data_IF_734423259125
#
_entry.id   IF_734423259125
#
_cell.length_a   1.000
_cell.length_b   1.000
_cell.length_c   1.000
_cell.angle_alpha   90.00
_cell.angle_beta   90.00
_cell.angle_gamma   90.00
#
_symmetry.space_group_name_H-M   'P 1'
#
loop_
_entity.id
_entity.type
_entity.pdbx_description
1 polymer ?
2 water ?
#
# COMPACT_ATOMS: atom_id res chain seq x y z
N UNK A 2 23.62 -0.21 -4.75
CA UNK A 2 24.55 -0.70 -5.85
C UNK A 2 25.02 -2.16 -5.67
N UNK A 3 24.13 -3.11 -5.98
CA UNK A 3 24.40 -4.56 -5.83
C UNK A 3 24.34 -5.39 -7.10
N UNK A 4 24.67 -4.82 -8.26
CA UNK A 4 24.93 -5.61 -9.50
C UNK A 4 23.84 -5.73 -10.55
N UNK A 5 24.13 -6.53 -11.58
CA UNK A 5 23.20 -6.81 -12.69
C UNK A 5 22.33 -7.96 -12.31
N UNK A 6 21.04 -7.86 -12.63
CA UNK A 6 20.13 -8.96 -12.46
C UNK A 6 19.31 -9.13 -13.73
N UNK A 7 18.66 -10.27 -13.83
CA UNK A 7 17.64 -10.48 -14.83
C UNK A 7 16.28 -10.60 -14.15
N UNK A 8 15.34 -9.71 -14.45
CA UNK A 8 14.02 -9.75 -13.87
C UNK A 8 13.08 -10.77 -14.51
N UNK A 9 12.23 -11.34 -13.67
CA UNK A 9 11.15 -12.23 -14.09
C UNK A 9 9.78 -11.62 -13.77
N UNK A 10 8.86 -11.71 -14.72
CA UNK A 10 7.43 -11.56 -14.47
C UNK A 10 6.87 -12.90 -13.99
N UNK A 11 6.52 -13.00 -12.68
CA UNK A 11 6.05 -14.28 -12.16
C UNK A 11 4.61 -14.51 -12.54
N UNK A 12 4.27 -15.78 -12.76
CA UNK A 12 2.95 -16.28 -12.63
C UNK A 12 2.84 -16.98 -11.26
N UNK A 13 1.73 -17.65 -11.04
CA UNK A 13 1.47 -18.28 -9.78
C UNK A 13 2.40 -19.45 -9.53
N UNK A 14 2.82 -20.14 -10.60
CA UNK A 14 3.80 -21.24 -10.43
C UNK A 14 5.18 -20.71 -10.01
N UNK A 15 5.58 -19.56 -10.56
CA UNK A 15 6.81 -18.95 -10.12
C UNK A 15 6.72 -18.65 -8.60
N UNK A 16 5.57 -18.13 -8.16
CA UNK A 16 5.44 -17.76 -6.78
C UNK A 16 5.47 -19.01 -5.88
N UNK A 17 4.88 -20.10 -6.35
CA UNK A 17 4.94 -21.38 -5.63
C UNK A 17 6.37 -21.80 -5.38
N UNK A 18 7.15 -21.77 -6.45
CA UNK A 18 8.56 -22.14 -6.38
C UNK A 18 9.31 -21.22 -5.39
N UNK A 19 9.08 -19.90 -5.53
CA UNK A 19 9.76 -18.93 -4.69
C UNK A 19 9.40 -19.12 -3.20
N UNK A 20 8.15 -19.46 -2.91
CA UNK A 20 7.78 -19.81 -1.55
C UNK A 20 8.45 -21.14 -1.04
N UNK A 21 8.50 -22.14 -1.94
CA UNK A 21 9.28 -23.37 -1.70
C UNK A 21 10.74 -23.04 -1.39
N UNK A 22 11.36 -22.12 -2.11
CA UNK A 22 12.77 -21.83 -1.84
C UNK A 22 13.00 -21.17 -0.51
N UNK A 23 11.96 -20.55 0.07
CA UNK A 23 12.05 -20.00 1.42
C UNK A 23 11.45 -20.98 2.41
N UNK A 24 11.04 -22.18 2.01
CA UNK A 24 10.40 -23.15 2.96
C UNK A 24 9.19 -22.49 3.64
N UNK A 25 8.38 -21.83 2.85
CA UNK A 25 7.15 -21.31 3.37
C UNK A 25 6.10 -22.21 2.76
N UNK A 26 5.35 -22.85 3.64
CA UNK A 26 4.24 -23.71 3.30
C UNK A 26 3.14 -22.89 2.69
N UNK A 27 2.57 -23.39 1.61
CA UNK A 27 1.34 -22.85 1.08
C UNK A 27 0.36 -23.98 0.80
N UNK A 28 -0.94 -23.66 0.68
CA UNK A 28 -1.90 -24.56 0.01
C UNK A 28 -3.02 -23.82 -0.71
N UNK A 29 -3.88 -24.53 -1.44
CA UNK A 29 -4.91 -23.93 -2.29
C UNK A 29 -6.36 -24.31 -1.91
N UNK A 30 -7.18 -23.32 -1.51
CA UNK A 30 -8.69 -23.35 -1.54
C UNK A 30 -9.23 -24.10 -2.78
N UNK A 31 -10.45 -24.63 -2.65
CA UNK A 31 -11.18 -25.20 -3.78
C UNK A 31 -11.78 -24.05 -4.57
N UNK A 32 -11.94 -22.93 -3.90
CA UNK A 32 -12.76 -21.84 -4.38
C UNK A 32 -12.03 -20.49 -4.55
N UNK A 33 -10.70 -20.44 -4.37
CA UNK A 33 -9.92 -19.29 -4.83
C UNK A 33 -8.67 -19.72 -5.55
N UNK A 34 -8.00 -18.75 -6.16
CA UNK A 34 -6.69 -18.96 -6.76
C UNK A 34 -5.57 -18.49 -5.86
N UNK A 35 -5.91 -18.17 -4.61
CA UNK A 35 -4.94 -17.69 -3.64
C UNK A 35 -4.07 -18.82 -3.07
N UNK A 36 -2.81 -18.53 -2.79
CA UNK A 36 -1.94 -19.42 -2.05
C UNK A 36 -2.01 -19.09 -0.57
N UNK A 37 -2.69 -19.94 0.19
CA UNK A 37 -2.87 -19.72 1.62
C UNK A 37 -1.60 -20.06 2.40
N UNK A 38 -1.42 -19.40 3.55
CA UNK A 38 -0.18 -19.43 4.31
C UNK A 38 -0.48 -19.83 5.76
N UNK A 39 -0.41 -21.15 6.04
CA UNK A 39 -0.76 -21.67 7.36
C UNK A 39 0.03 -21.01 8.49
N UNK A 40 1.30 -20.72 8.27
CA UNK A 40 2.13 -20.29 9.37
C UNK A 40 1.64 -18.98 9.99
N UNK A 41 0.87 -18.21 9.22
CA UNK A 41 0.33 -16.91 9.68
C UNK A 41 -0.73 -17.07 10.75
N UNK A 42 -1.42 -18.21 10.75
CA UNK A 42 -2.38 -18.51 11.81
C UNK A 42 -1.78 -18.64 13.21
N UNK A 43 -0.46 -18.50 13.35
CA UNK A 43 0.20 -18.54 14.64
C UNK A 43 0.24 -17.18 15.30
N UNK A 44 -0.24 -16.15 14.61
CA UNK A 44 -0.37 -14.82 15.22
C UNK A 44 -1.79 -14.70 15.66
N UNK A 45 -1.98 -14.29 16.91
CA UNK A 45 -3.33 -14.22 17.44
C UNK A 45 -4.17 -13.26 16.61
N UNK A 46 -5.42 -13.61 16.40
CA UNK A 46 -6.35 -12.84 15.58
C UNK A 46 -6.50 -13.42 14.20
N UNK A 47 -5.36 -13.85 13.61
CA UNK A 47 -5.32 -14.23 12.20
C UNK A 47 -6.11 -15.50 11.96
N UNK A 48 -7.15 -15.46 11.15
CA UNK A 48 -7.85 -16.71 10.84
C UNK A 48 -7.51 -17.21 9.45
N UNK A 49 -6.96 -16.35 8.62
CA UNK A 49 -6.48 -16.76 7.31
C UNK A 49 -5.46 -15.73 6.81
N UNK A 50 -4.49 -16.19 6.06
CA UNK A 50 -3.60 -15.29 5.32
C UNK A 50 -3.40 -15.92 3.96
N UNK A 51 -3.19 -15.09 2.96
CA UNK A 51 -2.88 -15.60 1.62
C UNK A 51 -2.17 -14.60 0.70
N UNK A 52 -1.56 -15.20 -0.32
CA UNK A 52 -0.98 -14.52 -1.47
C UNK A 52 -1.88 -14.69 -2.72
N UNK A 53 -2.22 -13.58 -3.35
CA UNK A 53 -2.94 -13.52 -4.63
C UNK A 53 -2.07 -12.83 -5.66
N UNK A 54 -2.20 -13.27 -6.90
CA UNK A 54 -1.67 -12.57 -8.01
C UNK A 54 -2.81 -12.13 -8.92
N UNK A 55 -2.93 -10.84 -9.16
CA UNK A 55 -4.04 -10.28 -9.94
C UNK A 55 -3.60 -9.07 -10.70
N UNK A 56 -3.79 -9.09 -12.01
CA UNK A 56 -3.54 -7.94 -12.83
C UNK A 56 -2.14 -7.39 -12.61
N UNK A 57 -1.17 -8.28 -12.48
CA UNK A 57 0.20 -7.89 -12.38
C UNK A 57 0.62 -7.40 -10.99
N UNK A 58 -0.21 -7.64 -9.96
CA UNK A 58 0.10 -7.23 -8.60
C UNK A 58 -0.07 -8.46 -7.69
N UNK A 59 0.97 -8.75 -6.91
CA UNK A 59 0.94 -9.66 -5.80
C UNK A 59 0.40 -8.97 -4.52
N UNK A 60 -0.51 -9.64 -3.84
CA UNK A 60 -1.10 -9.21 -2.56
C UNK A 60 -0.94 -10.27 -1.50
N UNK A 61 -0.37 -9.86 -0.37
CA UNK A 61 -0.21 -10.69 0.81
C UNK A 61 -1.21 -10.06 1.76
N UNK A 62 -2.26 -10.79 2.05
CA UNK A 62 -3.31 -10.24 2.89
C UNK A 62 -3.58 -11.18 4.05
N UNK A 63 -3.81 -10.64 5.24
CA UNK A 63 -4.28 -11.45 6.38
C UNK A 63 -5.67 -10.97 6.75
N UNK A 64 -6.49 -11.92 7.18
CA UNK A 64 -7.86 -11.65 7.55
C UNK A 64 -8.04 -11.98 9.04
N UNK A 65 -8.72 -11.10 9.75
CA UNK A 65 -9.08 -11.36 11.14
C UNK A 65 -10.56 -11.04 11.32
N UNK A 66 -11.20 -11.71 12.25
CA UNK A 66 -12.58 -11.42 12.61
C UNK A 66 -12.68 -10.45 13.76
N UNK A 67 -13.56 -9.48 13.57
CA UNK A 67 -13.68 -8.33 14.43
C UNK A 67 -14.95 -8.55 15.26
N UNK A 68 -14.88 -8.20 16.55
CA UNK A 68 -16.04 -8.26 17.43
C UNK A 68 -16.98 -7.15 17.03
N UNK A 69 -18.29 -7.45 17.02
CA UNK A 69 -19.24 -6.43 16.65
C UNK A 69 -19.18 -5.14 17.47
N UNK A 70 -18.83 -5.25 18.75
CA UNK A 70 -18.70 -4.07 19.59
C UNK A 70 -17.48 -3.20 19.27
N UNK A 71 -16.54 -3.71 18.48
CA UNK A 71 -15.30 -3.04 18.17
C UNK A 71 -15.31 -2.52 16.74
N UNK A 72 -16.40 -2.77 16.04
CA UNK A 72 -16.46 -2.41 14.65
C UNK A 72 -16.45 -0.90 14.44
N UNK A 73 -17.33 -0.15 15.11
CA UNK A 73 -17.33 1.31 14.95
C UNK A 73 -16.02 1.93 15.42
N UNK A 74 -15.51 1.53 16.60
CA UNK A 74 -14.22 2.05 17.08
C UNK A 74 -13.06 1.73 16.11
N UNK A 75 -13.07 0.55 15.52
CA UNK A 75 -12.05 0.18 14.55
C UNK A 75 -12.23 0.97 13.25
N UNK A 76 -13.47 1.19 12.83
CA UNK A 76 -13.73 2.00 11.66
C UNK A 76 -13.15 3.39 11.88
N UNK A 77 -13.31 3.91 13.11
CA UNK A 77 -12.75 5.22 13.52
C UNK A 77 -11.21 5.31 13.55
N UNK A 78 -10.53 4.20 13.80
CA UNK A 78 -9.05 4.20 13.86
C UNK A 78 -8.32 3.82 12.54
N UNK A 79 -9.06 3.43 11.50
CA UNK A 79 -8.45 3.07 10.17
C UNK A 79 -7.45 4.07 9.65
N UNK A 80 -7.75 5.36 9.66
CA UNK A 80 -6.77 6.31 9.22
C UNK A 80 -5.46 6.17 9.97
N UNK A 81 -5.55 6.09 11.28
CA UNK A 81 -4.36 5.93 12.10
C UNK A 81 -3.68 4.58 11.82
N UNK A 82 -4.43 3.48 11.64
CA UNK A 82 -3.74 2.27 11.39
C UNK A 82 -2.98 2.36 10.05
N UNK A 83 -3.56 2.98 9.02
CA UNK A 83 -2.94 3.06 7.69
C UNK A 83 -1.79 4.05 7.72
N UNK A 84 -1.90 5.06 8.59
CA UNK A 84 -0.78 6.03 8.72
C UNK A 84 0.39 5.45 9.49
N UNK A 85 0.19 4.31 10.12
CA UNK A 85 1.21 3.82 11.08
C UNK A 85 2.21 2.91 10.38
N UNK A 86 1.95 2.49 9.12
CA UNK A 86 2.90 1.63 8.38
C UNK A 86 3.20 2.24 7.07
N UNK A 87 4.43 2.09 6.60
CA UNK A 87 4.77 2.78 5.35
C UNK A 87 4.29 1.98 4.15
N UNK A 88 3.93 0.73 4.40
CA UNK A 88 3.65 -0.18 3.31
C UNK A 88 2.36 -1.00 3.45
N UNK A 89 1.88 -1.22 4.67
CA UNK A 89 0.70 -2.05 4.85
C UNK A 89 -0.59 -1.18 4.83
N UNK A 90 -1.62 -1.74 4.20
CA UNK A 90 -2.93 -1.18 4.18
C UNK A 90 -3.89 -1.96 5.10
N UNK A 91 -4.92 -1.30 5.62
CA UNK A 91 -5.95 -2.00 6.42
C UNK A 91 -7.38 -1.49 6.13
N UNK A 92 -8.33 -2.41 5.97
CA UNK A 92 -9.74 -1.99 5.74
C UNK A 92 -10.74 -3.02 6.24
N UNK A 93 -12.00 -2.63 6.37
CA UNK A 93 -13.05 -3.54 6.79
C UNK A 93 -13.79 -4.20 5.62
N UNK A 94 -14.16 -5.47 5.81
CA UNK A 94 -15.01 -6.16 4.86
C UNK A 94 -16.20 -6.71 5.64
N UNK A 95 -17.36 -6.10 5.43
CA UNK A 95 -18.53 -6.35 6.25
C UNK A 95 -19.61 -6.99 5.37
N UNK A 96 -20.18 -8.07 5.85
CA UNK A 96 -21.26 -8.77 5.17
C UNK A 96 -22.44 -8.88 6.13
N UNK A 97 -23.64 -9.03 5.56
CA UNK A 97 -24.85 -9.28 6.35
C UNK A 97 -24.88 -10.71 6.87
N UNK A 98 -24.29 -11.64 6.11
CA UNK A 98 -24.28 -13.07 6.44
C UNK A 98 -23.19 -13.55 7.47
N UNK A 99 -22.11 -12.78 7.67
CA UNK A 99 -21.00 -13.22 8.52
C UNK A 99 -20.51 -12.14 9.50
N UNK A 100 -19.51 -12.48 10.29
CA UNK A 100 -18.83 -11.47 11.11
C UNK A 100 -18.03 -10.50 10.24
N UNK A 101 -18.00 -9.23 10.64
CA UNK A 101 -17.11 -8.32 9.95
C UNK A 101 -15.62 -8.81 9.94
N UNK A 102 -14.91 -8.61 8.82
CA UNK A 102 -13.46 -8.82 8.84
C UNK A 102 -12.61 -7.57 8.71
N UNK A 103 -11.48 -7.66 9.39
CA UNK A 103 -10.37 -6.76 9.21
C UNK A 103 -9.37 -7.39 8.25
N UNK A 104 -9.02 -6.64 7.21
CA UNK A 104 -8.16 -7.12 6.15
C UNK A 104 -6.90 -6.26 6.25
N UNK A 105 -5.76 -6.92 6.37
CA UNK A 105 -4.52 -6.23 6.54
C UNK A 105 -3.62 -6.76 5.45
N UNK A 106 -3.05 -5.88 4.66
CA UNK A 106 -2.39 -6.33 3.43
C UNK A 106 -1.29 -5.44 2.86
N UNK A 107 -0.41 -6.07 2.08
CA UNK A 107 0.66 -5.38 1.40
C UNK A 107 0.72 -5.90 -0.04
N UNK A 108 1.05 -5.00 -0.96
CA UNK A 108 1.20 -5.41 -2.37
C UNK A 108 2.65 -5.30 -2.90
N UNK A 109 2.96 -6.09 -3.89
CA UNK A 109 4.20 -6.03 -4.63
C UNK A 109 3.81 -6.02 -6.15
N UNK A 110 4.10 -4.92 -6.80
CA UNK A 110 3.83 -4.77 -8.23
C UNK A 110 4.84 -5.58 -9.00
N UNK A 111 4.33 -6.55 -9.73
CA UNK A 111 5.10 -7.51 -10.41
C UNK A 111 5.24 -7.33 -11.94
N UNK A 112 4.49 -6.44 -12.55
CA UNK A 112 4.34 -6.50 -14.04
C UNK A 112 5.54 -6.01 -14.84
N UNK A 113 6.45 -5.31 -14.16
CA UNK A 113 7.70 -4.83 -14.71
C UNK A 113 8.84 -5.79 -14.38
N UNK A 114 8.50 -6.91 -13.78
CA UNK A 114 9.51 -7.89 -13.33
C UNK A 114 9.94 -7.71 -11.88
N UNK A 115 10.47 -8.79 -11.32
CA UNK A 115 11.00 -8.90 -9.96
C UNK A 115 12.20 -9.86 -9.97
N UNK A 116 13.12 -9.66 -9.04
CA UNK A 116 14.03 -10.70 -8.65
C UNK A 116 13.41 -11.48 -7.46
N UNK A 117 13.93 -12.69 -7.27
CA UNK A 117 13.57 -13.56 -6.15
C UNK A 117 13.82 -12.86 -4.80
N UNK A 118 14.94 -12.14 -4.72
CA UNK A 118 15.29 -11.40 -3.53
C UNK A 118 14.28 -10.31 -3.15
N UNK A 119 13.73 -9.66 -4.15
CA UNK A 119 12.63 -8.71 -3.89
C UNK A 119 11.39 -9.37 -3.32
N UNK A 120 11.10 -10.58 -3.80
CA UNK A 120 9.98 -11.31 -3.30
C UNK A 120 10.18 -11.76 -1.83
N UNK A 121 11.36 -12.31 -1.56
CA UNK A 121 11.76 -12.63 -0.19
C UNK A 121 11.66 -11.42 0.73
N UNK A 122 12.24 -10.29 0.32
CA UNK A 122 12.08 -9.06 1.11
C UNK A 122 10.57 -8.73 1.38
N UNK A 123 9.76 -8.85 0.35
CA UNK A 123 8.34 -8.67 0.48
C UNK A 123 7.68 -9.57 1.47
N UNK A 124 7.99 -10.87 1.46
CA UNK A 124 7.37 -11.79 2.39
C UNK A 124 7.75 -11.43 3.80
N UNK A 125 9.00 -11.01 4.00
CA UNK A 125 9.48 -10.79 5.36
C UNK A 125 8.91 -9.51 5.90
N UNK A 126 8.92 -8.46 5.07
CA UNK A 126 8.41 -7.13 5.45
C UNK A 126 6.88 -7.16 5.57
N UNK A 127 6.20 -7.89 4.69
CA UNK A 127 4.74 -8.02 4.79
C UNK A 127 4.32 -8.70 6.08
N UNK A 128 4.89 -9.87 6.32
CA UNK A 128 4.67 -10.59 7.59
C UNK A 128 4.92 -9.72 8.83
N UNK A 129 6.04 -9.09 8.85
CA UNK A 129 6.34 -8.19 10.00
C UNK A 129 5.30 -7.09 10.15
N UNK A 130 4.93 -6.46 9.06
CA UNK A 130 4.07 -5.25 9.19
C UNK A 130 2.62 -5.71 9.43
N UNK A 131 2.19 -6.77 8.74
CA UNK A 131 0.82 -7.23 8.90
C UNK A 131 0.65 -7.73 10.36
N UNK A 132 1.62 -8.49 10.85
CA UNK A 132 1.48 -9.16 12.17
C UNK A 132 1.44 -8.08 13.25
N UNK A 133 2.24 -7.05 13.05
CA UNK A 133 2.23 -5.95 14.00
C UNK A 133 0.89 -5.32 14.12
N UNK A 134 0.20 -5.12 12.98
CA UNK A 134 -1.12 -4.49 13.00
C UNK A 134 -2.10 -5.41 13.65
N UNK A 135 -2.13 -6.67 13.23
CA UNK A 135 -3.09 -7.60 13.75
C UNK A 135 -2.85 -7.83 15.27
N UNK A 136 -1.58 -7.92 15.69
CA UNK A 136 -1.28 -8.19 17.10
C UNK A 136 -1.74 -7.08 17.95
N UNK A 137 -1.53 -5.84 17.50
CA UNK A 137 -1.97 -4.68 18.25
C UNK A 137 -3.50 -4.61 18.43
N UNK A 138 -4.25 -4.95 17.38
CA UNK A 138 -5.70 -5.00 17.42
C UNK A 138 -6.19 -6.12 18.33
N UNK A 139 -5.53 -7.27 18.30
CA UNK A 139 -5.79 -8.30 19.30
C UNK A 139 -5.58 -7.78 20.74
N UNK A 140 -4.41 -7.23 21.00
CA UNK A 140 -4.08 -6.70 22.31
C UNK A 140 -5.16 -5.72 22.75
N UNK A 141 -5.64 -4.87 21.84
CA UNK A 141 -6.65 -3.87 22.16
C UNK A 141 -8.07 -4.46 22.25
N UNK A 142 -8.21 -5.79 22.19
CA UNK A 142 -9.49 -6.48 22.37
C UNK A 142 -10.48 -6.17 21.27
N UNK A 143 -10.00 -6.03 20.05
CA UNK A 143 -10.87 -5.76 18.92
C UNK A 143 -11.29 -7.00 18.15
N UNK A 144 -10.64 -8.12 18.40
CA UNK A 144 -10.81 -9.26 17.53
C UNK A 144 -11.39 -10.41 18.30
N UNK A 145 -11.92 -11.38 17.56
CA UNK A 145 -12.39 -12.67 18.10
C UNK A 145 -11.26 -13.69 18.16
N UNK A 146 -11.57 -14.90 18.63
CA UNK A 146 -10.61 -16.03 18.69
C UNK A 146 -10.22 -16.43 17.28
N UNK B 4 16.93 -8.49 -20.98
CA UNK B 4 18.38 -8.49 -20.66
C UNK B 4 18.64 -8.21 -19.19
N UNK B 5 19.79 -7.64 -18.91
CA UNK B 5 20.15 -7.39 -17.53
C UNK B 5 20.04 -5.96 -17.20
N UNK B 6 19.83 -5.69 -15.91
CA UNK B 6 19.60 -4.35 -15.43
C UNK B 6 20.24 -4.18 -14.06
N UNK B 7 20.65 -2.97 -13.77
CA UNK B 7 21.26 -2.66 -12.47
C UNK B 7 20.18 -2.71 -11.38
N UNK B 8 20.45 -3.47 -10.34
CA UNK B 8 19.68 -3.40 -9.09
C UNK B 8 20.42 -2.48 -8.12
N UNK B 9 19.76 -1.39 -7.69
CA UNK B 9 20.34 -0.35 -6.87
C UNK B 9 19.50 -0.09 -5.60
N UNK B 10 20.12 0.08 -4.44
CA UNK B 10 19.42 0.62 -3.24
C UNK B 10 19.53 2.12 -3.42
N UNK B 11 18.41 2.82 -3.67
CA UNK B 11 18.56 4.24 -4.05
C UNK B 11 18.57 5.20 -2.89
N UNK B 12 19.10 6.39 -3.13
CA UNK B 12 18.96 7.48 -2.19
C UNK B 12 18.29 8.50 -3.02
N UNK B 13 18.10 9.67 -2.45
CA UNK B 13 17.34 10.73 -3.07
C UNK B 13 17.98 11.23 -4.34
N UNK B 14 19.30 11.18 -4.43
CA UNK B 14 19.96 11.55 -5.69
C UNK B 14 19.63 10.58 -6.82
N UNK B 15 19.61 9.27 -6.54
CA UNK B 15 19.17 8.28 -7.51
C UNK B 15 17.76 8.62 -7.97
N UNK B 16 16.85 8.87 -7.03
CA UNK B 16 15.49 9.17 -7.46
C UNK B 16 15.39 10.41 -8.32
N UNK B 17 16.17 11.44 -8.03
CA UNK B 17 16.11 12.67 -8.78
C UNK B 17 16.52 12.43 -10.24
N UNK B 18 17.62 11.70 -10.40
CA UNK B 18 18.17 11.34 -11.71
C UNK B 18 17.15 10.47 -12.45
N UNK B 19 16.57 9.48 -11.75
CA UNK B 19 15.53 8.68 -12.40
C UNK B 19 14.31 9.46 -12.82
N UNK B 20 13.95 10.51 -12.07
CA UNK B 20 12.85 11.41 -12.51
C UNK B 20 13.24 12.26 -13.73
N UNK B 21 14.49 12.74 -13.76
CA UNK B 21 15.02 13.48 -14.90
C UNK B 21 15.01 12.56 -16.10
N UNK B 22 15.49 11.32 -15.93
CA UNK B 22 15.50 10.41 -17.04
C UNK B 22 14.08 10.20 -17.62
N UNK B 23 13.02 10.48 -16.85
CA UNK B 23 11.63 10.29 -17.31
C UNK B 23 11.05 11.62 -17.73
N UNK B 24 11.86 12.66 -17.67
CA UNK B 24 11.38 14.02 -17.89
C UNK B 24 10.22 14.39 -16.97
N UNK B 25 10.27 13.97 -15.70
CA UNK B 25 9.25 14.32 -14.75
C UNK B 25 9.86 15.41 -13.95
N UNK B 26 9.16 16.53 -13.89
CA UNK B 26 9.65 17.73 -13.16
C UNK B 26 9.49 17.53 -11.64
N UNK B 27 10.48 17.93 -10.86
CA UNK B 27 10.37 17.93 -9.38
C UNK B 27 10.89 19.19 -8.78
N UNK B 28 10.25 19.66 -7.73
CA UNK B 28 10.84 20.74 -6.92
C UNK B 28 11.04 20.32 -5.46
N UNK B 29 11.85 21.09 -4.74
CA UNK B 29 12.06 20.93 -3.30
C UNK B 29 11.33 22.02 -2.43
N UNK B 30 11.02 21.68 -1.16
CA UNK B 30 10.49 22.56 -0.08
C UNK B 30 11.81 22.83 0.68
N UNK B 31 12.02 24.00 1.27
CA UNK B 31 13.22 24.15 2.12
C UNK B 31 12.98 23.47 3.48
N UNK B 32 11.74 23.52 3.94
CA UNK B 32 11.42 22.91 5.23
C UNK B 32 11.19 21.40 5.18
N UNK B 33 11.15 20.79 3.99
CA UNK B 33 10.72 19.39 3.91
C UNK B 33 11.65 18.56 3.06
N UNK B 34 11.57 17.25 3.25
CA UNK B 34 12.52 16.32 2.67
C UNK B 34 12.08 15.60 1.39
N UNK B 35 11.03 16.06 0.76
CA UNK B 35 10.41 15.32 -0.32
C UNK B 35 10.71 15.99 -1.66
N UNK B 36 10.54 15.25 -2.74
CA UNK B 36 10.59 15.79 -4.11
C UNK B 36 9.19 15.98 -4.58
N UNK B 37 8.79 17.23 -4.74
CA UNK B 37 7.40 17.55 -5.02
C UNK B 37 7.16 17.49 -6.51
N UNK B 38 5.92 17.16 -6.90
CA UNK B 38 5.63 16.85 -8.30
C UNK B 38 4.55 17.77 -8.78
N UNK B 39 4.96 18.92 -9.33
CA UNK B 39 4.04 19.91 -9.86
C UNK B 39 3.02 19.37 -10.86
N UNK B 40 3.35 18.44 -11.75
CA UNK B 40 2.32 18.06 -12.71
C UNK B 40 1.07 17.46 -12.05
N UNK B 41 1.18 16.91 -10.84
CA UNK B 41 0.00 16.30 -10.20
C UNK B 41 -1.04 17.35 -9.81
N UNK B 42 -0.69 18.62 -9.80
CA UNK B 42 -1.73 19.61 -9.48
C UNK B 42 -2.68 19.84 -10.65
N UNK B 43 -2.42 19.23 -11.79
CA UNK B 43 -3.41 19.26 -12.87
C UNK B 43 -4.60 18.40 -12.57
N UNK B 44 -4.57 17.58 -11.52
CA UNK B 44 -5.76 16.78 -11.20
C UNK B 44 -6.52 17.56 -10.14
N UNK B 45 -7.83 17.69 -10.32
CA UNK B 45 -8.61 18.57 -9.45
C UNK B 45 -8.63 18.00 -8.04
N UNK B 46 -8.32 18.87 -7.09
CA UNK B 46 -8.36 18.54 -5.66
C UNK B 46 -6.97 18.34 -5.07
N UNK B 47 -6.00 18.18 -5.95
CA UNK B 47 -4.64 18.00 -5.52
C UNK B 47 -3.95 19.29 -5.28
N UNK B 48 -3.63 19.59 -4.02
CA UNK B 48 -2.80 20.78 -3.78
C UNK B 48 -1.32 20.45 -3.67
N UNK B 49 -0.97 19.17 -3.49
CA UNK B 49 0.44 18.79 -3.50
C UNK B 49 0.55 17.30 -3.75
N UNK B 50 1.69 16.92 -4.32
CA UNK B 50 2.00 15.55 -4.49
C UNK B 50 3.52 15.42 -4.43
N UNK B 51 3.98 14.29 -3.89
CA UNK B 51 5.40 14.18 -3.66
C UNK B 51 5.91 12.77 -3.51
N UNK B 52 7.22 12.69 -3.73
CA UNK B 52 8.05 11.55 -3.56
C UNK B 52 8.90 11.74 -2.28
N UNK B 53 8.67 10.85 -1.31
CA UNK B 53 9.47 10.66 -0.11
C UNK B 53 10.28 9.36 -0.12
N UNK B 54 11.39 9.37 0.61
CA UNK B 54 12.15 8.18 0.90
C UNK B 54 12.36 8.04 2.43
N UNK B 55 11.86 6.95 2.98
CA UNK B 55 11.69 6.79 4.42
C UNK B 55 12.00 5.40 4.76
N UNK B 56 13.03 5.21 5.57
CA UNK B 56 13.49 3.88 5.96
C UNK B 56 13.52 2.93 4.76
N UNK B 57 14.08 3.34 3.65
CA UNK B 57 14.22 2.39 2.56
C UNK B 57 12.93 2.12 1.76
N UNK B 58 11.85 2.86 2.01
CA UNK B 58 10.64 2.73 1.22
C UNK B 58 10.36 4.03 0.52
N UNK B 59 10.03 3.94 -0.77
CA UNK B 59 9.62 5.10 -1.54
C UNK B 59 8.13 5.28 -1.43
N UNK B 60 7.69 6.49 -1.24
CA UNK B 60 6.28 6.80 -1.15
C UNK B 60 6.00 7.91 -2.12
N UNK B 61 4.97 7.66 -2.92
CA UNK B 61 4.38 8.68 -3.79
C UNK B 61 3.03 8.96 -3.13
N UNK B 62 2.80 10.18 -2.74
CA UNK B 62 1.57 10.58 -2.14
C UNK B 62 1.07 11.85 -2.75
N UNK B 63 -0.26 11.96 -2.75
CA UNK B 63 -0.95 13.17 -3.14
C UNK B 63 -1.79 13.62 -1.95
N UNK B 64 -1.92 14.93 -1.81
CA UNK B 64 -2.68 15.57 -0.73
C UNK B 64 -3.88 16.37 -1.27
N UNK B 65 -5.06 16.10 -0.72
CA UNK B 65 -6.23 16.91 -0.99
C UNK B 65 -6.77 17.50 0.34
N UNK B 66 -7.24 18.73 0.27
CA UNK B 66 -7.98 19.33 1.36
C UNK B 66 -9.43 18.90 1.31
N UNK B 67 -9.89 18.43 2.44
CA UNK B 67 -11.22 17.95 2.61
C UNK B 67 -12.15 19.01 3.21
N UNK B 68 -13.36 19.08 2.65
CA UNK B 68 -14.47 19.84 3.24
C UNK B 68 -14.81 19.35 4.65
N UNK B 69 -14.80 20.28 5.63
CA UNK B 69 -15.19 19.85 6.99
C UNK B 69 -16.49 19.11 7.06
N UNK B 70 -17.49 19.49 6.27
CA UNK B 70 -18.75 18.69 6.19
C UNK B 70 -18.64 17.28 5.58
N UNK B 71 -17.57 17.01 4.84
CA UNK B 71 -17.37 15.66 4.22
C UNK B 71 -16.46 14.80 5.05
N UNK B 72 -15.85 15.36 6.08
CA UNK B 72 -14.91 14.59 6.89
C UNK B 72 -15.52 13.28 7.42
N UNK B 73 -16.71 13.34 8.00
CA UNK B 73 -17.29 12.13 8.56
C UNK B 73 -17.73 11.19 7.46
N UNK B 74 -18.46 11.67 6.43
CA UNK B 74 -18.78 10.66 5.38
C UNK B 74 -17.50 10.07 4.76
N UNK B 75 -16.44 10.87 4.65
CA UNK B 75 -15.18 10.35 4.02
C UNK B 75 -14.55 9.30 4.92
N UNK B 76 -14.41 9.62 6.20
CA UNK B 76 -13.91 8.67 7.16
C UNK B 76 -14.71 7.42 7.15
N UNK B 77 -16.03 7.50 6.95
CA UNK B 77 -16.85 6.29 6.71
C UNK B 77 -16.68 5.60 5.34
N UNK B 78 -16.14 6.29 4.34
CA UNK B 78 -15.84 5.65 3.02
C UNK B 78 -14.44 4.98 2.91
N UNK B 79 -13.59 5.16 3.93
CA UNK B 79 -12.20 4.75 3.79
C UNK B 79 -12.03 3.26 3.48
N UNK B 80 -12.76 2.35 4.08
CA UNK B 80 -12.62 0.94 3.72
C UNK B 80 -12.85 0.70 2.24
N UNK B 81 -13.93 1.23 1.73
CA UNK B 81 -14.30 0.99 0.36
C UNK B 81 -13.26 1.65 -0.55
N UNK B 82 -12.75 2.82 -0.17
CA UNK B 82 -11.74 3.44 -1.04
C UNK B 82 -10.45 2.60 -1.09
N UNK B 83 -10.03 2.08 0.05
CA UNK B 83 -8.82 1.28 0.15
C UNK B 83 -9.02 -0.06 -0.56
N UNK B 84 -10.19 -0.64 -0.38
CA UNK B 84 -10.54 -1.84 -1.10
C UNK B 84 -10.62 -1.63 -2.60
N UNK B 85 -10.69 -0.41 -3.10
CA UNK B 85 -10.94 -0.22 -4.55
C UNK B 85 -9.67 -0.28 -5.37
N UNK B 86 -8.52 -0.28 -4.73
CA UNK B 86 -7.26 -0.34 -5.45
C UNK B 86 -6.42 -1.46 -4.93
N UNK B 87 -5.74 -2.13 -5.84
CA UNK B 87 -4.81 -3.17 -5.43
C UNK B 87 -3.57 -2.62 -4.72
N UNK B 88 -3.22 -1.36 -4.98
CA UNK B 88 -1.96 -0.81 -4.54
C UNK B 88 -2.07 0.47 -3.78
N UNK B 89 -3.13 1.23 -3.95
CA UNK B 89 -3.10 2.56 -3.40
C UNK B 89 -3.78 2.51 -2.04
N UNK B 90 -3.35 3.40 -1.17
CA UNK B 90 -3.99 3.53 0.10
C UNK B 90 -4.36 4.96 0.37
N UNK B 91 -5.40 5.11 1.20
CA UNK B 91 -5.97 6.42 1.47
C UNK B 91 -6.26 6.53 2.97
N UNK B 92 -5.98 7.67 3.56
CA UNK B 92 -6.21 7.87 4.96
C UNK B 92 -6.28 9.37 5.17
N UNK B 93 -6.75 9.74 6.35
CA UNK B 93 -6.97 11.15 6.66
C UNK B 93 -5.91 11.65 7.58
N UNK B 94 -5.56 12.92 7.43
CA UNK B 94 -4.68 13.57 8.36
C UNK B 94 -5.39 14.84 8.83
N UNK B 95 -5.71 14.81 10.12
CA UNK B 95 -6.52 15.81 10.77
C UNK B 95 -5.70 16.53 11.84
N UNK B 96 -5.59 17.84 11.66
CA UNK B 96 -4.94 18.72 12.62
C UNK B 96 -5.91 19.68 13.29
N UNK B 97 -5.57 20.12 14.50
CA UNK B 97 -6.33 21.19 15.12
C UNK B 97 -6.14 22.55 14.44
N UNK B 98 -4.96 22.84 13.93
CA UNK B 98 -4.68 24.14 13.30
C UNK B 98 -5.08 24.24 11.81
N UNK B 99 -5.53 23.17 11.15
CA UNK B 99 -5.77 23.25 9.72
C UNK B 99 -6.89 22.45 9.11
N UNK B 100 -7.07 22.62 7.81
CA UNK B 100 -8.05 21.84 7.09
C UNK B 100 -7.60 20.43 7.17
N UNK B 101 -8.54 19.53 7.38
CA UNK B 101 -8.22 18.12 7.27
C UNK B 101 -7.79 17.79 5.81
N UNK B 102 -6.90 16.79 5.72
CA UNK B 102 -6.25 16.37 4.49
C UNK B 102 -6.56 14.92 4.20
N UNK B 103 -6.82 14.61 2.91
CA UNK B 103 -6.86 13.25 2.46
C UNK B 103 -5.47 12.94 1.88
N UNK B 104 -4.85 11.87 2.35
CA UNK B 104 -3.60 11.42 1.80
C UNK B 104 -3.91 10.18 0.97
N UNK B 105 -3.38 10.13 -0.24
CA UNK B 105 -3.62 9.01 -1.14
C UNK B 105 -2.27 8.63 -1.69
N UNK B 106 -1.86 7.39 -1.43
CA UNK B 106 -0.42 7.12 -1.63
C UNK B 106 -0.11 5.72 -1.99
N UNK B 107 1.03 5.54 -2.70
CA UNK B 107 1.53 4.20 -3.05
C UNK B 107 2.97 4.13 -2.66
N UNK B 108 3.38 2.94 -2.29
CA UNK B 108 4.72 2.71 -1.80
C UNK B 108 5.44 1.71 -2.64
N UNK B 109 6.76 1.80 -2.66
CA UNK B 109 7.62 0.88 -3.38
C UNK B 109 8.82 0.61 -2.45
N UNK B 110 8.97 -0.64 -2.00
CA UNK B 110 9.98 -1.01 -1.02
C UNK B 110 11.31 -1.18 -1.75
N UNK B 111 12.30 -0.47 -1.25
CA UNK B 111 13.53 -0.24 -1.97
C UNK B 111 14.74 -0.94 -1.37
N UNK B 112 14.59 -1.48 -0.15
CA UNK B 112 15.75 -1.96 0.63
C UNK B 112 16.44 -3.17 0.04
N UNK B 113 15.73 -4.06 -0.69
CA UNK B 113 16.38 -5.16 -1.41
C UNK B 113 16.87 -4.76 -2.84
N UNK B 114 16.93 -3.47 -3.12
CA UNK B 114 17.27 -2.94 -4.44
C UNK B 114 16.07 -2.76 -5.32
N UNK B 115 16.15 -1.78 -6.23
CA UNK B 115 15.21 -1.59 -7.30
C UNK B 115 15.95 -1.37 -8.60
N UNK B 116 15.25 -1.61 -9.71
CA UNK B 116 15.77 -1.19 -11.03
C UNK B 116 15.04 0.03 -11.51
N UNK B 117 15.63 0.71 -12.49
CA UNK B 117 15.06 1.94 -13.01
C UNK B 117 13.66 1.69 -13.59
N UNK B 118 13.55 0.63 -14.39
CA UNK B 118 12.27 0.24 -14.98
C UNK B 118 11.20 -0.01 -13.90
N UNK B 119 11.61 -0.46 -12.72
CA UNK B 119 10.63 -0.76 -11.65
C UNK B 119 10.11 0.55 -11.14
N UNK B 120 11.02 1.50 -11.01
CA UNK B 120 10.66 2.84 -10.63
C UNK B 120 9.75 3.51 -11.67
N UNK B 121 10.09 3.38 -12.97
CA UNK B 121 9.23 3.96 -14.05
C UNK B 121 7.78 3.44 -13.93
N UNK B 122 7.65 2.13 -13.78
CA UNK B 122 6.35 1.49 -13.68
C UNK B 122 5.59 2.04 -12.47
N UNK B 123 6.35 2.20 -11.40
CA UNK B 123 5.79 2.69 -10.13
C UNK B 123 5.24 4.05 -10.36
N UNK B 124 6.00 4.92 -11.03
CA UNK B 124 5.55 6.30 -11.25
C UNK B 124 4.25 6.27 -12.04
N UNK B 125 4.13 5.34 -13.00
CA UNK B 125 2.95 5.36 -13.87
C UNK B 125 1.77 4.73 -13.19
N UNK B 126 2.00 3.61 -12.54
CA UNK B 126 0.88 2.94 -11.86
C UNK B 126 0.34 3.81 -10.71
N UNK B 127 1.24 4.44 -9.97
CA UNK B 127 0.86 5.30 -8.84
C UNK B 127 0.08 6.51 -9.34
N UNK B 128 0.60 7.20 -10.34
CA UNK B 128 -0.13 8.37 -10.89
C UNK B 128 -1.54 7.99 -11.30
N UNK B 129 -1.65 6.87 -12.02
CA UNK B 129 -2.97 6.38 -12.41
C UNK B 129 -3.89 6.04 -11.20
N UNK B 130 -3.37 5.31 -10.22
CA UNK B 130 -4.21 4.81 -9.18
C UNK B 130 -4.56 5.96 -8.22
N UNK B 131 -3.60 6.85 -7.98
CA UNK B 131 -3.80 7.94 -7.04
C UNK B 131 -4.81 8.92 -7.64
N UNK B 132 -4.56 9.30 -8.90
CA UNK B 132 -5.41 10.28 -9.59
C UNK B 132 -6.83 9.78 -9.63
N UNK B 133 -7.02 8.51 -9.85
CA UNK B 133 -8.35 7.94 -9.91
C UNK B 133 -9.08 8.16 -8.61
N UNK B 134 -8.43 7.88 -7.47
CA UNK B 134 -9.12 8.01 -6.20
C UNK B 134 -9.44 9.45 -5.93
N UNK B 135 -8.48 10.34 -6.13
CA UNK B 135 -8.68 11.73 -5.81
C UNK B 135 -9.74 12.41 -6.71
N UNK B 136 -9.76 12.06 -7.99
CA UNK B 136 -10.71 12.62 -8.93
C UNK B 136 -12.08 12.16 -8.55
N UNK B 137 -12.20 10.91 -8.12
CA UNK B 137 -13.48 10.39 -7.71
C UNK B 137 -14.00 11.11 -6.48
N UNK B 138 -13.07 11.52 -5.59
CA UNK B 138 -13.46 12.13 -4.35
C UNK B 138 -13.90 13.54 -4.64
N UNK B 139 -13.21 14.15 -5.59
CA UNK B 139 -13.53 15.50 -6.04
C UNK B 139 -14.94 15.52 -6.68
N UNK B 140 -15.20 14.57 -7.57
CA UNK B 140 -16.53 14.41 -8.20
C UNK B 140 -17.62 14.18 -7.18
N UNK B 141 -17.28 13.55 -6.06
CA UNK B 141 -18.28 13.25 -5.05
C UNK B 141 -18.43 14.42 -4.10
N UNK B 142 -17.86 15.57 -4.44
CA UNK B 142 -18.04 16.80 -3.71
C UNK B 142 -17.43 16.77 -2.27
N UNK B 143 -16.38 15.97 -2.07
CA UNK B 143 -15.71 15.86 -0.75
C UNK B 143 -14.58 16.85 -0.53
N UNK B 144 -14.05 17.41 -1.62
CA UNK B 144 -12.79 18.15 -1.53
C UNK B 144 -13.02 19.61 -1.73
N UNK B 145 -12.08 20.42 -1.25
CA UNK B 145 -12.01 21.85 -1.54
C UNK B 145 -11.21 22.04 -2.82
N UNK B 146 -11.59 23.03 -3.63
CA UNK B 146 -10.76 23.40 -4.78
C UNK B 146 -9.41 23.95 -4.26
N UNK B 147 -8.30 23.58 -4.91
CA UNK B 147 -6.96 23.92 -4.39
C UNK B 147 -6.65 25.41 -4.50
#
# INVERSE_FOLDING_TARGET
GAMGMVSLVVPDLDVLRRWLDQQSITWFECDSCQALHLPHMQNFDGVFDAKIDLMDGVILFSALAEVKPTALIPLAGDLSQINASSLTVKAFLDIQDDNLPKLIVCQSLSAAAGLTYGQFVHFMKESEEQISMIVMEAFANHLLMIAEDEERPPXITSHSLLH
GAXGMVSLVVPDLDVLRRWLDQQSITWFECDSCQALHLPHMQNFDGVFDAKIDLMDGVILFSALAEVKPTALIPLAGDLSQINASSLTVKAFLDIQDDNLPKLIVCQSLSAAAGLTYGQFVHFMKESEEQISMIVMEAFANHLLMIAEDEERPPXITSHSLLH
#
